data_IF_001756277419
#
_entry.id   IF_001756277419
#
_cell.length_a   1.000
_cell.length_b   1.000
_cell.length_c   1.000
_cell.angle_alpha   90.00
_cell.angle_beta   90.00
_cell.angle_gamma   90.00
#
_symmetry.space_group_name_H-M   'P 1'
#
loop_
_entity.id
_entity.type
_entity.pdbx_description
1 polymer ?
#
# COMPACT_ATOMS: atom_id res chain seq x y z
N UNK A 1 -38.45 15.72 28.42
CA UNK A 1 -37.95 14.95 27.67
C UNK A 1 -37.50 16.10 26.24
N UNK A 2 -35.97 16.34 26.44
CA UNK A 2 -35.37 17.35 25.26
C UNK A 2 -35.29 16.78 24.07
N UNK A 3 -36.03 17.31 23.13
CA UNK A 3 -36.29 17.27 21.82
C UNK A 3 -34.84 17.69 21.42
N UNK A 4 -34.42 16.69 20.49
CA UNK A 4 -32.62 16.73 19.92
C UNK A 4 -33.06 17.35 18.48
N UNK A 5 -32.24 18.67 18.38
CA UNK A 5 -32.80 19.65 17.82
C UNK A 5 -31.87 18.69 16.15
N UNK A 6 -32.77 18.22 15.29
CA UNK A 6 -32.05 17.39 14.40
C UNK A 6 -30.71 18.50 13.62
N UNK A 7 -31.13 19.90 13.35
CA UNK A 7 -30.54 21.02 12.87
C UNK A 7 -29.05 21.66 13.33
N UNK A 8 -29.03 21.51 14.85
CA UNK A 8 -27.88 21.62 15.45
C UNK A 8 -27.02 19.87 15.71
N UNK A 9 -27.79 18.98 15.47
CA UNK A 9 -26.77 17.21 15.43
C UNK A 9 -25.91 17.67 14.20
N UNK A 10 -26.96 17.99 12.84
CA UNK A 10 -25.70 18.27 11.41
C UNK A 10 -25.08 18.90 11.69
N UNK A 11 -25.09 19.75 12.73
CA UNK A 11 -23.52 20.70 12.74
C UNK A 11 -22.18 20.20 13.68
N UNK A 12 -22.26 19.65 14.54
CA UNK A 12 -22.09 18.62 15.58
C UNK A 12 -21.48 17.75 14.59
N UNK A 13 -22.32 16.88 13.86
CA UNK A 13 -21.69 15.65 12.92
C UNK A 13 -20.59 16.21 12.23
N UNK A 14 -20.31 17.48 11.40
CA UNK A 14 -19.50 18.08 10.67
C UNK A 14 -17.96 18.25 11.28
N UNK A 15 -17.67 17.70 12.54
CA UNK A 15 -16.54 18.42 13.42
C UNK A 15 -15.99 16.93 13.68
N UNK A 16 -15.94 16.21 13.62
CA UNK A 16 -15.27 14.65 14.32
C UNK A 16 -15.14 13.15 13.42
N UNK A 17 -14.22 13.45 12.36
CA UNK A 17 -13.39 12.63 11.81
C UNK A 17 -12.46 12.77 11.19
N UNK A 18 -11.21 12.17 11.27
CA UNK A 18 -9.97 12.47 10.35
C UNK A 18 -10.27 12.94 9.11
N UNK A 19 -9.55 13.57 8.16
CA UNK A 19 -9.55 13.59 6.69
C UNK A 19 -9.12 12.25 5.93
N UNK A 20 -9.85 11.01 5.84
CA UNK A 20 -10.04 10.44 4.83
C UNK A 20 -9.34 10.57 3.39
N UNK A 21 -8.10 11.30 3.64
CA UNK A 21 -7.45 11.71 2.29
C UNK A 21 -7.12 10.78 1.29
N UNK A 22 -8.41 10.30 0.37
CA UNK A 22 -8.75 9.86 -0.89
C UNK A 22 -7.73 10.71 -1.52
N UNK A 23 -6.43 10.34 -1.98
CA UNK A 23 -5.83 11.00 -2.59
C UNK A 23 -5.61 10.07 -3.83
N UNK A 24 -6.55 11.21 -4.57
CA UNK A 24 -6.72 10.80 -6.29
C UNK A 24 -5.63 11.92 -6.68
N UNK A 25 -4.34 11.10 -6.20
CA UNK A 25 -3.30 11.45 -7.30
C UNK A 25 -3.34 11.06 -8.84
N UNK A 26 -2.58 11.93 -9.79
CA UNK A 26 -2.59 11.62 -11.21
C UNK A 26 -1.71 10.71 -11.18
N UNK A 27 -1.88 9.66 -12.48
CA UNK A 27 -1.50 8.53 -13.10
C UNK A 27 -0.19 8.84 -13.85
N UNK A 28 0.66 9.83 -13.28
CA UNK A 28 2.42 10.29 -13.36
C UNK A 28 2.97 9.27 -12.54
N UNK A 29 4.17 8.40 -13.04
CA UNK A 29 4.82 7.95 -12.10
C UNK A 29 5.66 8.79 -10.97
N UNK A 30 6.19 8.32 -9.63
CA UNK A 30 7.00 9.56 -9.33
C UNK A 30 7.57 8.64 -7.76
N UNK A 31 8.84 7.95 -8.44
CA UNK A 31 9.77 7.28 -7.84
C UNK A 31 10.72 9.29 -7.58
N UNK A 32 9.82 9.59 -6.52
CA UNK A 32 10.43 11.07 -5.80
C UNK A 32 11.36 10.24 -5.04
N UNK A 33 12.88 10.37 -5.09
CA UNK A 33 13.63 10.21 -4.64
C UNK A 33 14.35 11.06 -3.67
N UNK A 34 14.17 11.38 -2.28
CA UNK A 34 14.87 12.09 -1.53
C UNK A 34 15.99 11.12 -0.92
N UNK A 35 17.76 11.74 -0.62
CA UNK A 35 18.78 11.10 -0.27
C UNK A 35 18.27 9.70 0.77
N UNK A 36 17.29 10.30 2.08
CA UNK A 36 17.22 9.75 2.73
C UNK A 36 15.89 8.84 3.10
N UNK A 37 14.90 9.12 2.01
CA UNK A 37 13.26 9.25 1.85
C UNK A 37 13.10 8.29 0.87
N UNK A 38 12.77 6.83 0.50
CA UNK A 38 12.06 6.11 -0.33
C UNK A 38 10.38 6.06 -0.28
N UNK A 39 9.91 7.18 -1.69
CA UNK A 39 8.41 7.43 -1.62
C UNK A 39 8.38 6.18 -3.28
N UNK A 40 7.77 4.78 -2.74
CA UNK A 40 7.39 3.98 -4.19
C UNK A 40 6.22 4.07 -4.24
N UNK A 41 5.79 3.27 -5.57
CA UNK A 41 4.57 2.77 -5.89
C UNK A 41 4.47 1.30 -6.73
N UNK A 42 4.48 0.37 -6.31
CA UNK A 42 4.68 -1.00 -7.01
C UNK A 42 3.07 -1.61 -7.20
N UNK A 43 3.10 -1.94 -8.60
CA UNK A 43 1.74 -2.45 -9.36
C UNK A 43 2.20 -3.78 -9.68
N UNK A 44 1.26 -4.64 -9.74
CA UNK A 44 0.68 -5.66 -10.97
C UNK A 44 -0.57 -6.46 -11.31
N UNK A 45 -0.53 -7.07 -11.95
CA UNK A 45 -1.96 -8.10 -12.27
C UNK A 45 -2.01 -9.14 -11.63
N UNK A 46 -3.04 -9.66 -11.36
CA UNK A 46 -3.42 -11.27 -10.78
C UNK A 46 -4.63 -11.71 -11.55
N UNK A 47 -3.82 -12.78 -12.32
CA UNK A 47 -2.70 -13.27 -11.75
C UNK A 47 -1.32 -12.80 -12.80
N UNK A 48 -0.41 -13.28 -12.36
CA UNK A 48 0.71 -13.15 -13.30
C UNK A 48 0.57 -12.93 -14.92
N UNK A 49 1.37 -12.18 -15.67
CA UNK A 49 1.84 -13.16 -17.57
C UNK A 49 2.41 -14.53 -17.70
N UNK A 50 1.67 -15.02 -17.98
CA UNK A 50 1.32 -14.36 -19.48
C UNK A 50 -0.12 -14.83 -19.63
N UNK A 51 -0.82 -14.97 -18.05
CA UNK A 51 -2.17 -14.94 -18.21
C UNK A 51 -2.50 -13.07 -17.84
N UNK A 52 -3.86 -12.84 -18.97
CA UNK A 52 -4.27 -11.93 -18.42
C UNK A 52 -4.54 -11.16 -17.05
N UNK A 53 -4.60 -10.23 -16.22
CA UNK A 53 -4.91 -10.19 -14.52
C UNK A 53 -6.17 -9.97 -15.10
N UNK A 54 -6.93 -10.14 -13.75
CA UNK A 54 -8.38 -9.17 -13.85
C UNK A 54 -8.81 -8.88 -12.12
N UNK A 55 -7.30 -8.79 -11.55
CA UNK A 55 -6.79 -7.69 -10.20
C UNK A 55 -5.59 -7.36 -10.52
N UNK A 56 -5.59 -5.97 -9.70
CA UNK A 56 -4.59 -5.22 -9.46
C UNK A 56 -4.07 -5.48 -8.12
N UNK A 57 -2.74 -5.91 -7.49
CA UNK A 57 -2.33 -5.76 -6.67
C UNK A 57 -1.22 -4.77 -6.49
N UNK A 58 -1.31 -3.61 -5.53
CA UNK A 58 -0.43 -2.68 -5.71
C UNK A 58 -0.13 -2.53 -4.38
N UNK A 59 1.25 -2.01 -4.13
CA UNK A 59 2.10 -1.01 -2.69
C UNK A 59 2.33 -0.44 -2.77
N UNK A 60 2.12 0.98 -1.68
CA UNK A 60 2.47 2.37 -2.03
C UNK A 60 3.49 2.24 -0.60
N UNK A 61 4.65 2.38 -0.59
CA UNK A 61 5.48 3.05 0.51
C UNK A 61 6.08 4.17 0.56
N UNK A 62 6.00 4.89 1.94
CA UNK A 62 7.19 5.74 2.42
C UNK A 62 8.34 5.52 3.54
N UNK A 63 9.34 5.48 3.27
CA UNK A 63 10.20 4.72 4.27
C UNK A 63 11.29 5.93 3.96
N UNK A 64 11.25 6.12 5.35
CA UNK A 64 12.78 7.16 6.40
C UNK A 64 13.92 5.45 5.51
N UNK A 65 14.53 6.02 4.81
CA UNK A 65 15.71 4.43 4.95
C UNK A 65 16.97 5.05 6.06
N UNK A 66 16.99 6.09 6.61
CA UNK A 66 18.19 6.34 7.85
C UNK A 66 17.31 5.55 9.01
N UNK A 67 16.19 5.91 9.61
CA UNK A 67 15.66 5.40 10.55
C UNK A 67 14.81 4.19 10.74
N UNK A 68 15.38 3.77 8.99
CA UNK A 68 14.74 2.40 9.08
C UNK A 68 13.07 2.13 9.44
N UNK A 69 12.31 3.32 9.58
CA UNK A 69 10.95 3.34 9.49
C UNK A 69 10.21 4.21 8.43
N UNK A 70 8.57 3.76 8.61
CA UNK A 70 7.63 4.19 7.49
C UNK A 70 6.55 3.59 7.59
N UNK A 71 5.81 3.86 6.77
CA UNK A 71 4.53 3.30 6.54
C UNK A 71 4.61 2.40 5.05
N UNK A 72 3.80 1.32 4.78
CA UNK A 72 3.40 1.03 3.00
C UNK A 72 1.98 0.01 3.83
N UNK A 73 1.56 0.81 2.72
CA UNK A 73 -0.18 0.20 2.31
C UNK A 73 0.05 -0.99 0.94
N UNK A 74 -0.22 -2.56 1.37
CA UNK A 74 -0.64 -3.46 0.48
C UNK A 74 -2.22 -3.45 0.33
N UNK A 75 -2.40 -3.24 -1.18
CA UNK A 75 -4.15 -3.27 -1.48
C UNK A 75 -4.48 -4.37 -2.71
N UNK A 76 -5.29 -4.26 -3.13
CA UNK A 76 -6.14 -5.40 -4.16
C UNK A 76 -6.63 -4.89 -4.64
N UNK A 77 -7.22 -4.32 -5.92
CA UNK A 77 -7.99 -3.74 -6.68
C UNK A 77 -8.78 -4.93 -7.76
N UNK A 78 -10.15 -4.28 -8.04
CA UNK A 78 -10.66 -5.37 -8.93
C UNK A 78 -10.22 -4.88 -10.19
N UNK A 79 -9.93 -5.41 -11.56
CA UNK A 79 -8.95 -5.14 -12.64
C UNK A 79 -7.64 -5.07 -13.30
N UNK A 80 -7.57 -4.88 -14.51
CA UNK A 80 -6.01 -4.95 -15.20
C UNK A 80 -5.45 -3.65 -14.33
N UNK A 81 -3.60 -3.98 -14.16
CA UNK A 81 -3.18 -2.62 -14.23
C UNK A 81 -3.69 -1.21 -14.43
N UNK A 82 -3.84 -1.22 -15.39
CA UNK A 82 -4.20 -0.16 -16.80
C UNK A 82 -5.91 0.64 -16.76
N UNK A 83 -6.45 -0.23 -15.94
CA UNK A 83 -8.16 -0.21 -15.93
C UNK A 83 -9.00 -0.50 -14.25
N UNK A 84 -7.76 -0.48 -13.58
CA UNK A 84 -8.15 -1.27 -12.12
C UNK A 84 -9.24 0.10 -11.23
N UNK A 85 -9.95 -0.75 -10.97
CA UNK A 85 -11.20 0.31 -9.69
C UNK A 85 -10.30 1.43 -8.91
N UNK A 86 -10.85 2.45 -8.45
CA UNK A 86 -10.45 3.37 -7.53
C UNK A 86 -10.70 2.92 -6.37
N UNK A 87 -11.82 1.57 -5.81
CA UNK A 87 -11.92 1.26 -4.44
C UNK A 87 -11.57 -0.22 -4.54
N UNK A 88 -10.21 -0.56 -3.37
CA UNK A 88 -9.63 -1.54 -2.99
C UNK A 88 -10.70 -1.99 -2.41
N UNK A 89 -10.34 -3.82 -2.69
CA UNK A 89 -11.14 -4.82 -2.19
C UNK A 89 -11.16 -5.03 -0.65
N UNK A 90 -12.45 -5.15 -0.01
CA UNK A 90 -12.81 -4.91 1.48
C UNK A 90 -12.26 -6.17 2.18
N UNK A 91 -11.31 -5.88 2.71
CA UNK A 91 -11.07 -6.94 3.96
C UNK A 91 -9.33 -7.32 2.71
N UNK A 92 -8.98 -6.48 1.85
CA UNK A 92 -7.66 -7.20 1.26
C UNK A 92 -6.59 -5.89 1.22
N UNK A 93 -6.84 -5.39 2.28
CA UNK A 93 -6.04 -4.25 2.11
C UNK A 93 -5.21 -3.93 3.83
N UNK A 94 -3.84 -3.99 3.76
CA UNK A 94 -2.88 -3.87 4.93
C UNK A 94 -2.30 -2.56 5.45
N UNK A 95 -2.29 -1.86 6.13
CA UNK A 95 -1.00 -1.09 6.44
C UNK A 95 -0.31 -1.89 6.94
N UNK A 96 0.91 -1.52 7.16
CA UNK A 96 2.44 -2.29 7.24
C UNK A 96 3.57 -0.97 7.96
N UNK A 97 3.75 -1.17 9.35
CA UNK A 97 4.64 -0.29 9.91
C UNK A 97 5.96 -0.99 9.53
N UNK A 98 7.06 -0.02 8.74
CA UNK A 98 8.58 -0.67 8.47
C UNK A 98 8.92 -0.61 9.83
N UNK A 99 9.75 -1.79 9.93
CA UNK A 99 10.51 -2.32 11.54
C UNK A 99 12.48 -2.36 11.12
N UNK A 100 12.45 -1.97 9.52
CA UNK A 100 13.84 -2.24 9.22
C UNK A 100 13.74 -1.83 7.52
N UNK A 101 15.31 -1.91 7.27
CA UNK A 101 15.76 -1.36 6.28
C UNK A 101 17.32 -1.77 5.77
N UNK A 102 17.72 -2.56 4.85
CA UNK A 102 19.06 -2.81 4.46
C UNK A 102 18.79 -1.90 3.02
N UNK A 103 20.21 -1.51 2.91
CA UNK A 103 20.41 -0.93 1.52
C UNK A 103 21.85 -1.60 1.08
N UNK A 104 21.96 -2.36 -0.17
CA UNK A 104 22.76 -2.57 -0.79
C UNK A 104 23.00 -2.13 -2.60
N UNK A 105 24.06 -1.27 -3.00
CA UNK A 105 23.48 -0.49 -3.99
C UNK A 105 22.15 -0.25 -4.49
N UNK A 106 21.72 -0.35 -5.58
CA UNK A 106 20.12 -0.36 -6.24
C UNK A 106 19.08 -0.99 -5.74
N UNK A 107 19.46 -1.73 -4.90
CA UNK A 107 18.66 -2.37 -4.63
C UNK A 107 18.13 -2.33 -2.28
N UNK A 108 16.60 -1.89 -2.43
CA UNK A 108 16.12 -1.65 -1.05
C UNK A 108 15.82 -3.05 -0.20
N UNK A 109 16.05 -3.88 0.90
CA UNK A 109 14.88 -4.73 1.14
C UNK A 109 14.68 -3.56 2.65
N UNK A 110 13.64 -3.96 2.84
CA UNK A 110 12.19 -3.38 3.21
C UNK A 110 11.54 -4.74 4.47
N UNK A 111 11.82 -4.51 5.47
CA UNK A 111 11.42 -5.23 6.80
C UNK A 111 10.25 -4.44 7.28
N UNK A 112 8.74 -5.18 7.72
CA UNK A 112 7.39 -4.66 8.37
C UNK A 112 6.77 -5.54 8.95
N UNK A 113 5.80 -5.11 9.82
CA UNK A 113 4.96 -5.69 10.46
C UNK A 113 3.44 -5.21 10.10
N UNK A 114 2.30 -5.58 9.44
CA UNK A 114 0.94 -5.78 9.53
C UNK A 114 0.60 -4.66 11.07
N UNK A 115 0.11 -3.63 11.18
CA UNK A 115 0.20 -3.15 11.85
C UNK A 115 -1.74 -3.75 13.04
N UNK A 116 -2.71 -4.03 11.82
CA UNK A 116 -3.59 -4.96 12.36
C UNK A 116 -3.68 -6.42 11.89
N UNK A 117 -3.04 -7.13 12.91
CA UNK A 117 -2.82 -8.78 12.43
C UNK A 117 -4.01 -9.44 12.35
N UNK A 118 -5.51 -8.78 12.81
CA UNK A 118 -6.70 -9.71 13.07
C UNK A 118 -7.32 -9.73 11.77
N UNK A 119 -7.00 -8.88 11.08
CA UNK A 119 -7.69 -8.64 9.17
C UNK A 119 -6.94 -9.88 8.44
N UNK A 120 -5.68 -10.20 8.89
CA UNK A 120 -5.26 -11.55 8.22
C UNK A 120 -5.97 -12.23 7.72
N UNK A 121 -5.52 -13.22 6.52
CA UNK A 121 -6.55 -14.32 5.93
C UNK A 121 -5.59 -15.57 6.07
N UNK A 122 -6.47 -16.18 6.24
CA UNK A 122 -5.77 -17.95 6.05
C UNK A 122 -3.92 -17.94 5.33
N UNK A 123 -3.18 -17.72 6.18
CA UNK A 123 -1.79 -18.38 5.28
C UNK A 123 -1.25 -16.86 4.93
N UNK A 124 -1.99 -15.99 5.89
CA UNK A 124 -1.23 -14.46 5.71
C UNK A 124 -0.18 -14.26 6.86
N UNK A 125 1.01 -13.96 6.14
CA UNK A 125 1.95 -13.64 7.22
C UNK A 125 1.75 -11.99 8.01
N UNK A 126 2.16 -11.51 8.92
CA UNK A 126 1.89 -10.56 9.62
C UNK A 126 3.10 -10.18 9.05
N UNK A 127 4.33 -11.02 9.05
CA UNK A 127 5.84 -10.04 9.20
C UNK A 127 5.60 -10.30 7.86
N UNK A 128 5.85 -8.88 7.29
CA UNK A 128 6.20 -8.17 5.28
C UNK A 128 7.67 -8.16 5.27
N UNK A 129 8.00 -8.59 3.74
CA UNK A 129 9.74 -8.26 3.32
C UNK A 129 9.19 -8.04 1.99
N UNK A 130 10.31 -6.88 1.71
CA UNK A 130 9.57 -6.50 0.21
C UNK A 130 11.15 -5.64 -0.33
N UNK A 131 11.58 -6.30 -1.18
CA UNK A 131 12.88 -5.79 -2.31
C UNK A 131 12.66 -4.95 -3.55
N UNK A 132 12.63 -3.68 -3.36
CA UNK A 132 12.73 -2.90 -3.95
C UNK A 132 14.14 -2.60 -5.23
N UNK A 133 14.10 -2.88 -6.29
CA UNK A 133 15.20 -2.87 -7.53
C UNK A 133 14.94 -1.75 -8.21
N UNK A 134 15.95 -0.72 -7.87
CA UNK A 134 15.49 0.50 -8.48
C UNK A 134 15.96 0.49 -10.25
N UNK A 135 16.88 -0.42 -10.31
CA UNK A 135 17.50 -0.06 -11.95
C UNK A 135 16.70 -0.88 -12.67
N UNK A 136 15.75 -2.23 -11.93
CA UNK A 136 15.04 -3.01 -12.64
C UNK A 136 13.99 -2.30 -12.67
N UNK A 137 13.62 -1.09 -12.15
CA UNK A 137 12.36 -0.65 -12.03
C UNK A 137 11.18 -1.83 -11.23
N UNK A 138 11.79 -2.61 -10.58
CA UNK A 138 10.91 -3.97 -9.85
C UNK A 138 10.30 -3.17 -8.27
N UNK A 139 9.62 -3.80 -7.92
CA UNK A 139 9.24 -4.74 -6.41
C UNK A 139 9.03 -5.90 -6.63
N UNK A 140 9.56 -7.15 -5.26
CA UNK A 140 9.84 -7.96 -4.56
C UNK A 140 8.51 -8.22 -3.88
N UNK A 141 7.86 -8.65 -3.53
CA UNK A 141 6.54 -8.88 -2.50
C UNK A 141 5.97 -10.29 -2.14
N UNK A 142 5.41 -10.25 -1.10
CA UNK A 142 4.58 -11.67 -1.21
C UNK A 142 3.35 -11.18 -1.04
N UNK A 143 2.03 -12.19 -1.83
CA UNK A 143 0.68 -11.89 -2.08
C UNK A 143 0.05 -13.30 -1.42
N UNK A 144 -0.52 -13.89 -0.24
CA UNK A 144 -1.12 -14.59 0.36
C UNK A 144 0.11 -15.60 0.12
N UNK A 145 1.15 -15.57 0.84
CA UNK A 145 2.33 -16.63 0.74
C UNK A 145 2.94 -16.56 -0.39
N UNK A 146 2.23 -16.18 -1.16
CA UNK A 146 3.11 -16.38 -2.94
C UNK A 146 3.63 -15.17 -3.06
N UNK A 147 5.05 -15.54 -3.82
CA UNK A 147 5.98 -14.00 -4.23
C UNK A 147 5.53 -13.65 -5.79
N UNK A 148 5.51 -12.31 -5.99
CA UNK A 148 5.03 -11.63 -6.84
C UNK A 148 6.37 -10.87 -7.16
N UNK A 149 5.98 -10.28 -8.43
CA UNK A 149 7.47 -8.85 -8.57
C UNK A 149 6.33 -8.16 -9.58
N UNK A 150 6.10 -6.78 -9.02
CA UNK A 150 5.75 -5.32 -9.26
C UNK A 150 6.24 -4.66 -10.25
N UNK A 151 5.92 -3.72 -11.09
CA UNK A 151 6.55 -2.92 -11.65
C UNK A 151 6.41 -1.56 -10.67
N UNK A 152 7.65 -0.93 -10.69
CA UNK A 152 7.24 0.56 -9.98
C UNK A 152 6.53 1.43 -10.75
N UNK A 153 5.21 1.88 -11.02
CA UNK A 153 4.53 2.91 -11.56
C UNK A 153 5.05 4.41 -10.41
#
# INVERSE_FOLDING_TARGET
MNRIDRRKFLKMAGASSALAAAATLPAAGWLLWKKDVLEFRAVTGLPQPPLPGYASYVIRGKVDLNAGSGTITKALYAGPPDGMSSIAWPGLSREVRVTGVQRSGDVVQITGLVEDPSQLQKGESPNVDIIVNRVEGTARAQFFGMPVTMTLK
#
